data_IF_040787851999
#
_entry.id   IF_040787851999
#
_cell.length_a   1.000
_cell.length_b   1.000
_cell.length_c   1.000
_cell.angle_alpha   90.00
_cell.angle_beta   90.00
_cell.angle_gamma   90.00
#
_symmetry.space_group_name_H-M   'P 1'
#
loop_
_entity.id
_entity.type
_entity.pdbx_description
1 polymer ?
#
# COMPACT_ATOMS: atom_id res chain seq x y z
N UNK A 1 46.85 7.85 -26.28
CA UNK A 1 45.58 6.50 -26.19
C UNK A 1 44.56 6.49 -24.02
N UNK A 2 45.69 6.27 -23.06
CA UNK A 2 45.51 6.74 -22.03
C UNK A 2 44.59 7.73 -21.47
N UNK A 3 44.78 9.29 -22.24
CA UNK A 3 44.09 10.49 -21.70
C UNK A 3 42.67 9.82 -21.72
N UNK A 4 42.46 9.07 -23.18
CA UNK A 4 40.96 8.97 -24.06
C UNK A 4 40.31 7.35 -22.68
N UNK A 5 40.74 7.22 -22.46
CA UNK A 5 40.55 5.60 -21.56
C UNK A 5 40.35 6.27 -20.23
N UNK A 6 40.99 7.46 -19.47
CA UNK A 6 40.79 7.77 -18.23
C UNK A 6 39.73 8.69 -18.53
N UNK A 7 39.46 10.07 -19.31
CA UNK A 7 37.60 10.13 -19.78
C UNK A 7 37.12 9.30 -19.51
N UNK A 8 36.85 8.27 -20.52
CA UNK A 8 35.98 7.24 -20.38
C UNK A 8 35.69 7.04 -19.29
N UNK A 9 36.82 6.27 -18.29
CA UNK A 9 36.65 5.93 -16.82
C UNK A 9 35.66 7.21 -16.20
N UNK A 10 36.31 8.08 -15.96
CA UNK A 10 35.43 9.22 -15.18
C UNK A 10 33.97 9.45 -16.11
N UNK A 11 33.83 9.58 -16.83
CA UNK A 11 32.55 9.82 -17.14
C UNK A 11 32.01 8.08 -16.78
N UNK A 12 32.13 7.21 -17.25
CA UNK A 12 31.24 5.91 -17.00
C UNK A 12 31.22 5.81 -15.18
N UNK A 13 32.37 6.35 -14.01
CA UNK A 13 32.21 5.91 -12.66
C UNK A 13 31.17 6.96 -12.26
N UNK A 14 30.63 7.90 -13.06
CA UNK A 14 29.37 8.40 -12.23
C UNK A 14 27.76 7.63 -12.32
N UNK A 15 28.03 6.98 -13.69
CA UNK A 15 26.66 5.68 -13.71
C UNK A 15 26.79 4.85 -11.93
N UNK A 16 28.07 4.30 -11.42
CA UNK A 16 27.94 3.61 -10.17
C UNK A 16 27.61 5.15 -8.72
N UNK A 17 28.47 6.13 -8.91
CA UNK A 17 27.89 7.15 -8.38
C UNK A 17 26.26 7.27 -7.90
N UNK A 18 25.55 7.35 -8.73
CA UNK A 18 24.16 7.53 -9.52
C UNK A 18 23.35 6.06 -8.31
N UNK A 19 23.96 4.89 -8.77
CA UNK A 19 23.70 3.74 -8.52
C UNK A 19 23.95 3.44 -6.50
N UNK A 20 24.84 4.48 -6.25
CA UNK A 20 25.26 4.50 -4.56
C UNK A 20 24.22 5.45 -3.79
N UNK A 21 23.62 6.15 -4.95
CA UNK A 21 22.94 7.64 -3.99
C UNK A 21 21.75 6.81 -3.63
N UNK A 22 21.23 6.05 -5.07
CA UNK A 22 19.82 5.51 -4.59
C UNK A 22 19.98 4.62 -3.37
N UNK A 23 20.67 3.66 -3.41
CA UNK A 23 20.84 2.43 -2.02
C UNK A 23 21.17 3.16 -1.21
N UNK A 24 21.57 4.46 -0.58
CA UNK A 24 21.19 4.91 0.43
C UNK A 24 20.17 5.57 0.84
N UNK A 25 19.19 6.12 0.01
CA UNK A 25 17.83 6.79 0.54
C UNK A 25 17.25 5.80 0.95
N UNK A 26 16.71 6.96 2.21
CA UNK A 26 15.30 6.49 3.54
C UNK A 26 14.50 5.31 2.74
N UNK A 27 14.86 4.20 2.95
CA UNK A 27 13.75 3.13 2.60
C UNK A 27 12.47 3.50 3.44
N UNK A 28 11.12 2.93 3.16
CA UNK A 28 9.96 3.05 3.74
C UNK A 28 10.40 1.78 4.98
N UNK A 29 9.44 1.40 5.85
CA UNK A 29 9.32 0.84 7.04
C UNK A 29 9.83 -0.68 6.28
N UNK A 30 10.31 -1.68 7.31
CA UNK A 30 10.49 -2.86 7.40
C UNK A 30 9.05 -3.94 6.87
N UNK A 31 9.30 -4.73 5.33
CA UNK A 31 8.51 -5.24 5.22
C UNK A 31 8.07 -6.15 5.83
N UNK A 32 8.91 -7.16 6.63
CA UNK A 32 8.58 -8.36 7.53
C UNK A 32 9.26 -7.76 8.93
N UNK A 33 8.51 -7.78 10.08
CA UNK A 33 9.46 -8.05 11.35
C UNK A 33 8.71 -9.27 11.93
N UNK A 34 10.15 -9.71 12.42
CA UNK A 34 10.13 -11.24 12.86
C UNK A 34 9.56 -11.19 14.51
N UNK A 35 10.07 -10.07 15.09
CA UNK A 35 9.77 -10.01 16.39
C UNK A 35 8.42 -9.65 16.69
N UNK A 36 7.73 -8.70 15.49
CA UNK A 36 6.29 -8.60 16.33
C UNK A 36 5.44 -8.69 15.47
N UNK A 37 5.07 -10.05 14.54
CA UNK A 37 4.18 -10.54 13.94
C UNK A 37 2.96 -10.81 14.55
N UNK A 38 1.81 -10.17 14.03
CA UNK A 38 0.49 -10.32 14.69
C UNK A 38 -0.02 -11.90 14.57
N UNK A 39 -1.09 -12.45 15.05
CA UNK A 39 -1.22 -13.90 15.28
C UNK A 39 -1.73 -14.35 13.87
N UNK A 40 -1.48 -15.42 13.61
CA UNK A 40 -2.16 -16.14 12.26
C UNK A 40 -2.85 -15.91 11.39
N UNK A 41 -3.79 -15.46 12.43
CA UNK A 41 -5.87 -15.43 12.02
C UNK A 41 -6.02 -13.77 11.80
N UNK A 42 -4.97 -12.63 12.32
CA UNK A 42 -5.30 -11.48 12.24
C UNK A 42 -5.45 -10.74 10.89
N UNK A 43 -6.59 -9.79 10.40
CA UNK A 43 -7.74 -9.39 11.36
C UNK A 43 -8.63 -10.57 11.91
N UNK A 44 -9.03 -10.69 12.77
CA UNK A 44 -10.33 -12.02 13.51
C UNK A 44 -11.43 -11.17 13.87
N UNK A 45 -11.68 -9.57 13.64
CA UNK A 45 -12.98 -8.89 13.73
C UNK A 45 -12.71 -7.69 12.85
N UNK A 46 -11.76 -7.20 12.68
CA UNK A 46 -11.25 -5.54 11.71
C UNK A 46 -11.97 -5.17 12.48
N UNK A 47 -11.99 -4.36 13.63
CA UNK A 47 -12.41 -3.15 14.63
C UNK A 47 -11.17 -2.56 14.50
N UNK A 48 -11.41 -0.87 14.38
CA UNK A 48 -10.21 -0.02 14.37
C UNK A 48 -10.27 0.99 14.81
N UNK A 49 -9.21 1.08 15.32
CA UNK A 49 -9.10 2.32 16.21
C UNK A 49 -8.19 3.07 16.48
N UNK A 50 -8.19 4.46 16.27
CA UNK A 50 -7.29 5.42 15.92
C UNK A 50 -7.53 6.32 16.92
N UNK A 51 -6.28 7.10 17.57
CA UNK A 51 -6.13 8.04 18.80
C UNK A 51 -5.22 8.96 18.30
N UNK A 52 -5.73 9.81 18.17
CA UNK A 52 -4.91 11.36 17.96
C UNK A 52 -4.08 11.58 16.90
N UNK A 53 -4.46 10.54 15.85
CA UNK A 53 -4.14 10.54 14.57
C UNK A 53 -3.33 11.70 14.12
N UNK A 54 -2.38 11.92 13.55
CA UNK A 54 -1.37 13.21 12.60
C UNK A 54 -0.71 12.89 11.28
N UNK A 55 -1.05 13.00 10.66
CA UNK A 55 0.07 12.81 9.52
C UNK A 55 0.44 13.71 8.33
N UNK A 56 1.14 13.46 7.57
CA UNK A 56 1.70 14.67 6.29
C UNK A 56 2.65 14.37 5.23
N UNK A 57 2.64 14.27 4.25
CA UNK A 57 3.03 13.66 3.15
C UNK A 57 4.94 14.04 3.18
N UNK A 58 5.23 15.45 4.22
CA UNK A 58 6.67 15.09 4.28
C UNK A 58 7.32 16.16 5.03
N UNK A 59 8.38 15.96 5.78
CA UNK A 59 8.45 16.89 7.19
C UNK A 59 8.53 18.06 7.03
N UNK A 60 8.73 18.74 6.07
CA UNK A 60 8.65 19.84 5.95
C UNK A 60 7.08 20.76 5.42
N UNK A 61 6.28 19.71 5.22
CA UNK A 61 5.21 19.78 4.76
C UNK A 61 3.91 20.42 5.92
N UNK A 62 2.75 21.07 5.93
CA UNK A 62 1.60 21.51 7.17
C UNK A 62 0.87 19.81 7.20
N UNK A 63 0.39 19.66 8.69
CA UNK A 63 -0.22 18.54 8.84
C UNK A 63 -1.79 18.61 8.15
N UNK A 64 -1.99 17.40 7.08
CA UNK A 64 -3.15 16.57 6.43
C UNK A 64 -4.00 16.53 7.74
N UNK A 65 -3.96 15.64 8.07
CA UNK A 65 -5.05 14.93 9.24
C UNK A 65 -4.01 15.50 10.60
N UNK A 66 -4.81 15.72 12.08
CA UNK A 66 -4.92 16.83 12.94
C UNK A 66 -5.72 16.26 13.94
N UNK A 67 -4.76 15.66 14.81
CA UNK A 67 -5.61 14.78 16.03
C UNK A 67 -7.21 14.27 15.74
N UNK A 68 -6.76 13.88 14.88
CA UNK A 68 -8.11 12.64 14.66
C UNK A 68 -8.61 11.41 15.71
N UNK A 69 -9.09 11.28 16.55
CA UNK A 69 -9.63 10.13 17.30
C UNK A 69 -11.12 9.35 16.16
N UNK A 70 -10.91 8.19 16.20
CA UNK A 70 -12.06 7.58 15.91
C UNK A 70 -12.09 6.16 16.23
N UNK A 71 -13.21 5.57 16.50
CA UNK A 71 -13.47 4.22 16.67
C UNK A 71 -14.59 3.79 15.82
N UNK A 72 -14.05 2.37 15.21
CA UNK A 72 -14.56 1.71 14.46
C UNK A 72 -15.07 0.12 14.80
N UNK A 73 -16.35 0.09 14.72
CA UNK A 73 -16.73 -1.56 15.38
C UNK A 73 -16.72 -2.70 14.07
N UNK A 74 -16.50 -3.49 14.66
CA UNK A 74 -16.60 -4.52 13.82
C UNK A 74 -17.87 -4.90 13.28
N UNK A 75 -17.32 -5.21 11.53
CA UNK A 75 -18.77 -4.82 11.05
C UNK A 75 -19.49 -4.29 10.38
N UNK A 76 -19.20 -2.57 10.46
CA UNK A 76 -19.69 -1.22 10.61
C UNK A 76 -19.48 -0.82 9.17
N UNK A 77 -20.45 -0.29 8.60
CA UNK A 77 -20.52 0.52 7.36
C UNK A 77 -20.29 2.27 7.51
N UNK A 78 -18.80 2.41 7.05
CA UNK A 78 -18.57 3.68 7.52
C UNK A 78 -18.34 4.65 5.83
N UNK A 79 -19.15 5.98 5.64
CA UNK A 79 -19.48 6.93 4.72
C UNK A 79 -18.13 7.81 5.54
N UNK A 80 -17.04 8.13 4.70
CA UNK A 80 -16.48 9.30 4.89
C UNK A 80 -16.64 10.47 3.49
N UNK A 81 -17.16 11.86 4.39
CA UNK A 81 -17.89 12.71 3.17
C UNK A 81 -17.31 14.34 3.38
N UNK A 82 -16.65 14.85 2.72
CA UNK A 82 -16.07 16.07 2.78
C UNK A 82 -15.20 17.20 1.35
N UNK A 83 -15.15 18.02 1.41
CA UNK A 83 -14.52 18.74 0.28
C UNK A 83 -13.35 17.95 -0.38
N UNK A 84 -12.94 18.33 -1.54
CA UNK A 84 -12.24 18.04 -2.05
C UNK A 84 -10.50 18.50 -1.23
N UNK A 85 -9.71 18.13 -1.18
CA UNK A 85 -8.68 18.06 0.18
C UNK A 85 -8.32 18.19 1.27
N UNK A 86 -9.91 17.56 1.67
CA UNK A 86 -10.08 17.36 2.92
C UNK A 86 -9.24 16.27 4.04
N UNK A 87 -8.39 15.40 3.26
CA UNK A 87 -7.49 14.75 3.91
C UNK A 87 -7.89 12.79 3.67
N UNK A 88 -9.29 12.78 3.00
CA UNK A 88 -10.01 11.71 3.00
C UNK A 88 -9.05 10.50 2.61
N UNK A 89 -8.34 10.71 0.61
CA UNK A 89 -7.70 9.97 1.04
C UNK A 89 -6.42 9.43 1.94
N UNK A 90 -5.89 10.62 2.52
CA UNK A 90 -4.52 10.95 3.14
C UNK A 90 -5.09 9.30 4.19
N UNK A 91 -6.01 9.55 5.09
CA UNK A 91 -6.82 8.93 5.73
C UNK A 91 -6.94 7.32 5.68
N UNK A 92 -6.94 6.90 4.41
CA UNK A 92 -6.91 5.89 3.70
C UNK A 92 -5.61 5.15 3.58
N UNK A 93 -4.53 6.38 3.10
CA UNK A 93 -3.09 5.92 2.84
C UNK A 93 -2.60 5.69 4.29
N UNK A 94 -3.30 6.53 5.38
CA UNK A 94 -2.60 5.93 6.78
C UNK A 94 -2.66 4.78 7.01
N UNK A 95 -3.63 4.68 6.74
CA UNK A 95 -4.20 2.86 7.41
C UNK A 95 -3.30 1.56 6.29
N UNK A 96 -3.22 2.02 5.32
CA UNK A 96 -1.59 1.33 4.57
C UNK A 96 -0.60 1.29 5.19
N UNK A 97 -0.28 2.19 6.12
CA UNK A 97 1.08 2.84 6.40
C UNK A 97 2.02 3.45 5.05
N UNK A 98 1.05 4.16 4.16
CA UNK A 98 2.16 4.82 2.82
C UNK A 98 2.32 6.08 3.43
N UNK A 99 1.69 6.52 4.48
CA UNK A 99 1.86 7.62 4.92
C UNK A 99 2.03 7.55 6.88
N UNK A 100 3.53 7.90 7.12
CA UNK A 100 3.61 7.67 8.60
C UNK A 100 2.71 8.22 9.26
N UNK A 101 1.89 7.85 10.50
CA UNK A 101 1.59 9.11 11.58
C UNK A 101 3.06 9.50 12.14
N UNK A 102 2.86 10.99 12.21
CA UNK A 102 3.58 12.14 12.70
C UNK A 102 3.48 12.08 14.35
N UNK A 103 1.91 11.55 14.60
CA UNK A 103 1.41 11.80 16.24
C UNK A 103 0.24 10.95 15.90
N UNK A 104 0.12 9.73 17.21
CA UNK A 104 -0.87 9.11 17.03
C UNK A 104 -0.76 7.85 16.70
N UNK A 105 -1.74 6.79 16.71
CA UNK A 105 -1.70 5.43 16.90
C UNK A 105 -3.06 4.95 15.88
N UNK A 106 -2.81 3.82 14.95
CA UNK A 106 -3.88 3.00 14.29
C UNK A 106 -3.59 1.55 14.88
N UNK A 107 -4.87 1.26 15.37
CA UNK A 107 -4.92 -0.19 16.38
C UNK A 107 -5.99 -1.34 15.01
N UNK A 108 -5.73 -2.14 14.99
CA UNK A 108 -6.82 -2.80 14.23
C UNK A 108 -6.91 -4.25 15.39
N UNK A 109 -7.94 -4.65 15.50
CA UNK A 109 -8.14 -5.59 16.57
C UNK A 109 -7.49 -5.88 17.46
N UNK A 110 -6.86 -4.56 18.36
CA UNK A 110 -5.94 -3.92 19.66
C UNK A 110 -4.58 -4.00 19.32
N UNK A 111 -4.15 -4.43 17.46
CA UNK A 111 -2.59 -4.56 17.67
C UNK A 111 -2.18 -3.28 16.63
N UNK A 112 -1.06 -2.87 17.69
CA UNK A 112 -0.85 -1.27 16.68
C UNK A 112 -0.42 -1.85 15.43
N UNK A 113 -0.79 -1.01 14.46
CA UNK A 113 -0.41 -1.66 13.04
C UNK A 113 0.86 -0.88 12.63
N UNK A 114 2.05 0.05 13.51
CA UNK A 114 3.21 0.47 13.68
C UNK A 114 4.07 -0.36 14.19
N UNK A 115 4.17 -1.13 14.65
CA UNK A 115 4.49 -2.34 15.20
C UNK A 115 4.74 -3.49 14.48
N UNK A 116 3.86 -3.86 13.68
CA UNK A 116 3.96 -4.89 12.38
C UNK A 116 4.78 -4.73 11.09
N UNK A 117 5.02 -6.00 10.43
CA UNK A 117 5.56 -5.85 8.97
C UNK A 117 4.99 -4.87 8.17
N UNK A 118 5.07 -4.27 7.43
CA UNK A 118 4.08 -3.95 6.29
C UNK A 118 3.63 -4.55 5.00
N UNK A 119 3.70 -6.07 5.19
CA UNK A 119 3.15 -6.98 4.10
C UNK A 119 2.36 -7.64 5.20
N UNK A 120 3.05 -8.01 6.53
CA UNK A 120 1.50 -8.47 7.23
C UNK A 120 0.13 -7.91 7.43
N UNK A 121 0.64 -6.10 7.10
CA UNK A 121 -0.37 -5.45 7.28
C UNK A 121 -1.27 -5.63 5.95
N UNK A 122 -0.45 -5.24 4.61
CA UNK A 122 -1.16 -4.72 3.50
C UNK A 122 -1.29 -6.17 3.00
N UNK A 123 -1.18 -6.98 3.29
CA UNK A 123 -1.71 -8.44 2.93
C UNK A 123 -3.65 -8.84 3.31
N UNK A 124 -3.80 -7.65 4.74
CA UNK A 124 -4.99 -8.41 5.19
C UNK A 124 -5.63 -7.25 5.10
N UNK A 125 -5.78 -6.16 3.87
CA UNK A 125 -6.34 -5.02 4.52
C UNK A 125 -6.47 -4.77 2.63
N UNK A 126 -7.86 -4.65 1.73
CA UNK A 126 -7.85 -4.14 0.79
C UNK A 126 -8.47 -2.98 0.40
N UNK A 127 -7.79 -2.30 -1.09
CA UNK A 127 -7.91 -1.06 -1.66
C UNK A 127 -8.51 -1.29 -2.69
N UNK A 128 -9.70 -0.20 -2.99
CA UNK A 128 -9.43 0.12 -4.73
C UNK A 128 -9.66 1.18 -5.31
N UNK A 129 -8.25 1.79 -5.32
CA UNK A 129 -7.00 3.19 -5.82
C UNK A 129 -8.60 3.84 -6.73
N UNK A 130 -8.29 5.12 -6.80
CA UNK A 130 -8.96 6.03 -7.47
C UNK A 130 -9.40 6.02 -8.87
N UNK A 131 -7.66 5.79 -9.47
CA UNK A 131 -7.40 5.54 -10.89
C UNK A 131 -7.43 4.03 -11.37
N UNK A 132 -7.82 3.48 -11.86
CA UNK A 132 -7.60 1.83 -12.37
C UNK A 132 -6.57 1.43 -13.17
N UNK A 133 -5.54 1.18 -12.55
CA UNK A 133 -4.04 0.62 -13.50
C UNK A 133 -4.66 -0.60 -13.72
N UNK A 134 -4.46 -1.00 -14.74
CA UNK A 134 -4.38 -2.54 -15.50
C UNK A 134 -2.85 -2.22 -16.12
N UNK A 135 -1.69 -3.74 -15.41
CA UNK A 135 -0.61 -3.94 -16.60
C UNK A 135 -0.47 -4.47 -17.46
N UNK A 136 0.43 -4.36 -18.44
CA UNK A 136 0.31 -5.20 -19.70
C UNK A 136 0.88 -6.66 -19.38
N UNK A 137 -0.73 -7.33 -19.54
CA UNK A 137 -0.37 -8.71 -19.86
C UNK A 137 -1.97 -9.49 -19.86
N UNK A 138 -2.16 -10.69 -19.28
CA UNK A 138 -3.45 -11.28 -19.64
C UNK A 138 -4.22 -10.72 -18.12
N UNK A 139 -5.80 -10.79 -18.52
CA UNK A 139 -6.34 -10.58 -17.18
C UNK A 139 -6.42 -11.03 -16.06
N UNK A 140 -6.15 -12.66 -16.41
CA UNK A 140 -5.89 -13.67 -15.62
C UNK A 140 -4.40 -13.17 -14.70
N UNK A 141 -3.78 -13.03 -15.28
CA UNK A 141 -2.42 -12.14 -14.38
C UNK A 141 -2.76 -10.66 -13.52
N UNK A 142 -3.59 -9.58 -14.17
CA UNK A 142 -4.06 -8.58 -13.64
C UNK A 142 -4.92 -9.07 -12.39
N UNK A 143 -5.76 -10.26 -12.43
CA UNK A 143 -6.65 -10.47 -11.24
C UNK A 143 -5.53 -11.38 -9.76
N UNK A 144 -4.52 -12.11 -10.48
CA UNK A 144 -3.85 -13.06 -9.46
C UNK A 144 -2.77 -13.09 -10.07
N UNK A 145 -1.85 -12.06 -9.52
CA UNK A 145 -0.06 -12.19 -10.45
C UNK A 145 0.27 -13.33 -9.61
N UNK A 146 0.05 -13.93 -8.95
CA UNK A 146 1.21 -15.28 -8.21
C UNK A 146 -0.02 -16.24 -8.28
N UNK A 147 -0.57 -16.43 -9.24
CA UNK A 147 -1.64 -17.75 -9.63
C UNK A 147 -1.74 -18.72 -8.11
N UNK A 148 -2.47 -18.34 -7.09
CA UNK A 148 -2.65 -18.76 -6.05
C UNK A 148 -4.49 -19.48 -6.02
N UNK A 149 -5.32 -18.60 -7.27
CA UNK A 149 -6.42 -19.59 -6.87
C UNK A 149 -6.52 -20.55 -8.44
N UNK A 150 -7.81 -21.08 -8.50
CA UNK A 150 -8.34 -22.00 -9.73
C UNK A 150 -8.94 -21.10 -10.57
N UNK A 151 -8.59 -21.37 -12.03
CA UNK A 151 -9.65 -20.48 -12.72
C UNK A 151 -11.51 -20.80 -12.66
N UNK A 152 -12.18 -21.71 -12.15
CA UNK A 152 -13.12 -21.79 -11.12
C UNK A 152 -13.75 -20.94 -10.34
N UNK A 153 -12.58 -20.41 -8.94
CA UNK A 153 -12.50 -18.99 -8.65
C UNK A 153 -12.73 -18.19 -9.14
N UNK A 154 -11.71 -17.69 -10.09
CA UNK A 154 -11.63 -16.67 -10.86
C UNK A 154 -12.92 -16.03 -11.64
N UNK A 155 -13.41 -17.19 -11.97
CA UNK A 155 -14.55 -17.16 -12.91
C UNK A 155 -15.53 -16.72 -12.14
N UNK A 156 -16.09 -17.14 -10.52
CA UNK A 156 -17.21 -17.18 -9.97
C UNK A 156 -17.08 -15.74 -9.65
N UNK A 157 -15.67 -14.65 -9.36
CA UNK A 157 -15.47 -14.08 -9.07
C UNK A 157 -15.91 -13.05 -10.24
N UNK A 158 -15.58 -12.71 -11.57
CA UNK A 158 -16.10 -12.90 -12.30
C UNK A 158 -17.37 -12.21 -13.12
N UNK A 159 -18.29 -13.48 -12.17
CA UNK A 159 -19.92 -13.18 -12.35
C UNK A 159 -20.35 -12.44 -11.51
N UNK A 160 -19.46 -12.45 -10.28
CA UNK A 160 -20.35 -11.41 -8.83
C UNK A 160 -19.63 -10.14 -9.32
N UNK A 161 -19.20 -9.91 -10.09
CA UNK A 161 -18.67 -8.40 -10.73
C UNK A 161 -19.27 -7.82 -12.22
N UNK A 162 -19.75 -8.96 -12.48
CA UNK A 162 -20.79 -8.97 -14.11
C UNK A 162 -19.94 -8.70 -14.98
N UNK A 163 -18.72 -9.16 -14.92
CA UNK A 163 -17.70 -9.10 -16.32
C UNK A 163 -17.60 -10.54 -17.16
N UNK A 164 -17.98 -11.44 -16.32
CA UNK A 164 -18.08 -12.99 -16.88
C UNK A 164 -18.21 -13.06 -18.60
N UNK A 165 -19.44 -12.05 -18.97
CA UNK A 165 -19.83 -12.00 -20.50
C UNK A 165 -19.17 -11.35 -21.62
N UNK A 166 -18.22 -10.40 -20.93
CA UNK A 166 -17.57 -9.56 -21.18
C UNK A 166 -16.30 -10.34 -22.03
N UNK A 167 -15.98 -10.77 -20.48
CA UNK A 167 -14.70 -11.59 -20.96
C UNK A 167 -15.16 -12.86 -21.60
N UNK A 168 -15.81 -13.14 -21.84
CA UNK A 168 -16.29 -14.36 -23.10
C UNK A 168 -16.60 -13.73 -24.46
N UNK A 169 -17.01 -11.89 -24.63
CA UNK A 169 -16.63 -11.99 -25.97
C UNK A 169 -15.27 -11.24 -26.54
N UNK A 170 -14.37 -11.39 -25.64
CA UNK A 170 -13.38 -10.76 -26.31
C UNK A 170 -12.87 -12.10 -26.82
N UNK A 171 -12.13 -11.47 -27.89
CA UNK A 171 -11.45 -12.43 -29.34
C UNK A 171 -9.81 -11.96 -28.30
N UNK A 172 -9.47 -13.21 -28.32
CA UNK A 172 -7.80 -13.47 -28.07
C UNK A 172 -6.96 -12.59 -28.79
#
# INVERSE_FOLDING_TARGET
MLVRVSSDVETNIVSVERIDEYAKLKSEASWDIQSEKPPPYWPIKGNIHITNLSTRYRENLQLILKDLSIDIQSGEKIGIIGRTGSGKSSLCLSLFRIIEPTNGTIFIDNVDIQLIGLHDLRSKITIIPQDAVIFAGTIRFNIDPFSNYSDTEIWNVLELVHLKERIHTMEN
#
